data_IF_205322526179
#
_entry.id   IF_205322526179
#
_cell.length_a   1.000
_cell.length_b   1.000
_cell.length_c   1.000
_cell.angle_alpha   90.00
_cell.angle_beta   90.00
_cell.angle_gamma   90.00
#
_symmetry.space_group_name_H-M   'P 1'
#
loop_
_entity.id
_entity.type
_entity.pdbx_description
1 polymer ?
#
# COMPACT_ATOMS: atom_id res chain seq x y z
N UNK A 1 -3.12 -13.42 -5.98
CA UNK A 1 -2.98 -12.78 -4.82
C UNK A 1 -2.39 -13.60 -4.02
N UNK A 2 -0.98 -13.03 -3.37
CA UNK A 2 -0.16 -13.52 -2.14
C UNK A 2 -0.67 -12.97 -0.89
N UNK A 3 -0.69 -14.45 0.03
CA UNK A 3 -1.38 -14.24 1.19
C UNK A 3 -0.15 -13.76 2.22
N UNK A 4 0.23 -13.42 3.27
CA UNK A 4 1.41 -13.25 3.70
C UNK A 4 1.24 -13.03 5.29
N UNK A 5 1.15 -13.71 6.64
CA UNK A 5 1.17 -13.07 7.85
C UNK A 5 2.34 -11.83 8.23
N UNK A 6 2.26 -11.25 8.26
CA UNK A 6 3.38 -10.20 9.19
C UNK A 6 2.78 -9.64 10.75
N UNK A 7 4.40 -10.02 11.43
CA UNK A 7 3.77 -9.37 13.18
C UNK A 7 4.03 -7.82 13.09
N UNK A 8 4.66 -6.95 14.28
CA UNK A 8 4.37 -5.96 14.12
C UNK A 8 6.09 -5.77 14.22
N UNK A 9 6.56 -4.56 13.42
CA UNK A 9 8.19 -4.39 13.05
C UNK A 9 8.59 -4.89 11.48
N UNK A 10 7.87 -6.35 10.90
CA UNK A 10 7.87 -6.84 9.99
C UNK A 10 8.24 -6.32 8.64
N UNK A 11 8.30 -6.48 7.27
CA UNK A 11 8.16 -5.94 6.01
C UNK A 11 8.05 -6.41 4.83
N UNK A 12 6.85 -6.34 4.05
CA UNK A 12 7.11 -7.03 2.84
C UNK A 12 7.77 -5.71 1.80
N UNK A 13 8.46 -6.69 1.04
CA UNK A 13 8.79 -5.61 -0.01
C UNK A 13 8.14 -6.13 -1.24
N UNK A 14 7.59 -5.08 -2.55
CA UNK A 14 7.41 -5.40 -3.62
C UNK A 14 8.17 -4.47 -4.30
N UNK A 15 9.04 -5.47 -5.55
CA UNK A 15 9.68 -4.97 -6.48
C UNK A 15 9.52 -5.51 -7.90
N UNK A 16 8.53 -4.20 -8.62
CA UNK A 16 8.00 -4.80 -10.14
C UNK A 16 9.26 -4.71 -10.79
N UNK A 17 9.01 -5.88 -12.06
CA UNK A 17 9.87 -6.01 -13.09
C UNK A 17 9.65 -4.43 -13.81
N UNK A 18 10.96 -3.94 -13.61
CA UNK A 18 11.67 -2.73 -14.35
C UNK A 18 10.90 -1.48 -13.62
N UNK A 19 10.39 -1.56 -12.28
CA UNK A 19 9.96 -0.46 -11.55
C UNK A 19 10.37 -0.18 -10.18
N UNK A 20 10.36 0.46 -9.59
CA UNK A 20 10.74 1.43 -7.94
C UNK A 20 10.39 -0.13 -7.28
N UNK A 21 11.18 0.06 -6.30
CA UNK A 21 10.58 -0.98 -5.01
C UNK A 21 10.24 -0.70 -4.07
N UNK A 22 8.96 -0.94 -3.70
CA UNK A 22 8.18 -0.23 -2.35
C UNK A 22 8.04 -1.53 -1.59
N UNK A 23 7.78 -0.58 -0.15
CA UNK A 23 8.30 -1.82 1.02
C UNK A 23 6.46 -1.29 1.80
N UNK A 24 6.15 -2.04 2.25
CA UNK A 24 5.07 -2.20 3.39
C UNK A 24 5.71 -2.35 4.94
N UNK A 25 5.41 -1.26 5.38
CA UNK A 25 5.89 -2.34 7.22
C UNK A 25 4.52 -2.35 8.41
N UNK A 26 4.32 -3.67 8.70
CA UNK A 26 3.35 -3.51 9.75
C UNK A 26 4.26 -2.68 11.57
N UNK A 27 3.42 -1.65 11.15
CA UNK A 27 3.87 -0.64 12.87
C UNK A 27 2.80 -1.55 13.53
N UNK A 28 1.70 -1.43 13.74
CA UNK A 28 1.02 -2.22 14.88
C UNK A 28 -0.84 -2.74 14.05
N UNK A 29 -0.43 -3.95 15.05
CA UNK A 29 -2.08 -4.57 14.77
C UNK A 29 -2.60 -4.63 15.90
N UNK A 30 -4.32 -4.34 15.80
CA UNK A 30 -4.88 -4.51 17.09
C UNK A 30 -5.72 -5.00 16.30
N UNK A 31 -6.53 -6.17 16.34
CA UNK A 31 -7.69 -6.76 16.21
C UNK A 31 -7.58 -7.01 14.20
N UNK A 32 -9.12 -5.76 14.68
CA UNK A 32 -9.85 -5.79 13.08
C UNK A 32 -9.03 -4.54 11.92
N UNK A 33 -7.98 -3.85 13.29
CA UNK A 33 -7.25 -2.21 12.58
C UNK A 33 -5.77 -2.63 12.36
N UNK A 34 -4.82 -2.61 11.27
CA UNK A 34 -3.37 -2.72 11.11
C UNK A 34 -2.96 -1.33 10.96
N UNK A 35 -1.98 -0.99 11.81
CA UNK A 35 -1.28 0.67 11.18
C UNK A 35 -0.07 -0.17 10.55
N UNK A 36 -0.47 0.42 9.25
CA UNK A 36 1.08 -0.04 8.07
C UNK A 36 1.95 1.49 7.66
N UNK A 37 3.05 1.31 7.79
CA UNK A 37 4.30 2.04 6.66
C UNK A 37 4.44 1.78 5.40
N UNK A 38 4.03 2.98 5.04
CA UNK A 38 4.70 2.54 3.18
C UNK A 38 5.43 3.00 2.78
N UNK A 39 6.76 2.81 1.92
CA UNK A 39 8.03 3.39 1.79
C UNK A 39 7.73 3.37 0.55
N UNK A 40 7.92 4.45 -0.30
CA UNK A 40 7.76 4.12 -1.88
C UNK A 40 8.52 5.71 -2.59
N UNK A 41 9.30 5.66 -3.52
CA UNK A 41 9.79 7.32 -4.40
C UNK A 41 8.06 7.96 -4.65
N UNK A 42 8.57 8.63 -4.52
CA UNK A 42 7.37 9.88 -5.41
C UNK A 42 6.24 9.62 -6.51
N UNK A 43 7.27 9.04 -7.42
CA UNK A 43 6.65 8.35 -8.68
C UNK A 43 5.53 7.67 -8.50
N UNK A 44 5.83 6.80 -7.83
CA UNK A 44 4.33 5.94 -7.31
C UNK A 44 3.29 6.32 -6.42
N UNK A 45 1.98 6.01 -7.13
CA UNK A 45 0.78 6.86 -5.93
C UNK A 45 0.10 5.90 -5.50
N UNK A 46 0.21 6.30 -4.27
CA UNK A 46 -0.31 5.49 -2.98
C UNK A 46 -1.91 5.99 -2.81
N UNK A 47 -2.83 5.19 -2.23
CA UNK A 47 -4.01 5.88 -1.80
C UNK A 47 -4.28 4.65 -1.09
N UNK A 48 -5.30 5.24 -0.29
CA UNK A 48 -6.25 4.17 0.27
C UNK A 48 -7.27 3.99 -1.14
N UNK A 49 -7.83 2.76 -0.93
CA UNK A 49 -8.73 2.17 -1.79
C UNK A 49 -10.10 2.85 -1.95
N UNK A 50 -10.53 3.70 -0.89
CA UNK A 50 -11.58 4.18 -1.39
C UNK A 50 -11.49 5.82 -1.88
N UNK A 51 -10.45 6.18 -1.84
CA UNK A 51 -9.70 7.44 -2.07
C UNK A 51 -9.55 6.79 -3.51
N UNK A 52 -9.04 6.07 -3.46
CA UNK A 52 -8.65 5.75 -5.35
C UNK A 52 -9.80 5.52 -6.14
N UNK A 53 -10.87 5.27 -5.83
CA UNK A 53 -11.94 4.93 -5.96
C UNK A 53 -12.55 5.88 -6.77
N UNK A 54 -12.93 7.11 -5.93
CA UNK A 54 -13.19 8.26 -5.99
C UNK A 54 -12.42 9.28 -7.15
N UNK A 55 -11.00 9.40 -6.70
CA UNK A 55 -10.17 10.05 -7.87
C UNK A 55 -10.72 9.72 -9.05
N UNK A 56 -10.60 7.55 -9.07
CA UNK A 56 -10.73 7.33 -11.05
C UNK A 56 -12.12 7.74 -11.12
N UNK A 57 -13.18 8.13 -10.46
CA UNK A 57 -14.46 8.21 -10.98
C UNK A 57 -14.90 9.52 -11.06
N UNK A 58 -13.83 10.39 -10.81
CA UNK A 58 -13.72 12.10 -10.84
C UNK A 58 -13.57 12.54 -11.89
N UNK A 59 -12.12 11.51 -12.43
CA UNK A 59 -11.61 11.66 -13.57
C UNK A 59 -11.93 11.22 -14.68
N UNK A 60 -13.15 10.31 -14.88
CA UNK A 60 -14.20 9.47 -15.85
C UNK A 60 -14.95 10.61 -16.50
N UNK A 61 -15.31 11.75 -16.00
CA UNK A 61 -17.03 12.55 -15.80
C UNK A 61 -16.62 13.96 -16.67
N UNK A 62 -15.02 14.27 -16.31
CA UNK A 62 -14.95 15.26 -17.21
C UNK A 62 -13.97 15.14 -18.82
#
# INVERSE_FOLDING_TARGET
MLVVTRKDGEALVITPEGGPEIKVVMIHNSGNTARMGIIAPKSVTIDREEVHLKKREGKRRG
#
